data_IF_394908144009
#
_entry.id   IF_394908144009
#
_cell.length_a   1.000
_cell.length_b   1.000
_cell.length_c   1.000
_cell.angle_alpha   90.00
_cell.angle_beta   90.00
_cell.angle_gamma   90.00
#
_symmetry.space_group_name_H-M   'P 1'
#
loop_
_entity.id
_entity.type
_entity.pdbx_description
1 polymer ?
#
# COMPACT_ATOMS: atom_id res chain seq x y z
N UNK A 1 9.12 -14.22 -8.04
CA UNK A 1 7.75 -14.26 -8.34
C UNK A 1 6.79 -12.79 -8.57
N UNK A 2 7.34 -12.39 -10.03
CA UNK A 2 6.44 -12.21 -11.11
C UNK A 2 5.47 -10.83 -10.49
N UNK A 3 5.90 -9.50 -10.60
CA UNK A 3 5.06 -8.27 -10.73
C UNK A 3 3.55 -7.88 -11.58
N UNK A 4 2.96 -9.20 -11.28
CA UNK A 4 1.51 -9.26 -11.29
C UNK A 4 0.52 -9.66 -9.97
N UNK A 5 1.36 -8.31 -9.63
CA UNK A 5 -0.04 -7.67 -9.06
C UNK A 5 -1.12 -7.22 -9.82
N UNK A 6 -2.17 -7.59 -10.35
CA UNK A 6 -3.56 -7.39 -10.60
C UNK A 6 -3.80 -5.83 -10.91
N UNK A 7 -3.00 -5.25 -11.69
CA UNK A 7 -3.07 -3.67 -11.65
C UNK A 7 -4.20 -3.53 -12.13
N UNK A 8 -4.74 -4.31 -13.03
CA UNK A 8 -6.17 -4.14 -13.32
C UNK A 8 -7.26 -3.91 -12.15
N UNK A 9 -7.17 -5.41 -11.37
CA UNK A 9 -8.36 -5.20 -10.41
C UNK A 9 -8.29 -3.96 -9.01
N UNK A 10 -6.47 -3.51 -9.40
CA UNK A 10 -6.73 -2.20 -8.18
C UNK A 10 -6.67 -1.24 -8.73
N UNK A 11 -7.11 -0.87 -10.47
CA UNK A 11 -7.34 0.45 -10.95
C UNK A 11 -9.19 0.66 -10.97
N UNK A 12 -9.74 -0.34 -11.12
CA UNK A 12 -11.39 -0.30 -10.59
C UNK A 12 -11.42 -0.52 -9.44
N UNK A 13 -10.88 -0.71 -8.09
CA UNK A 13 -11.40 -0.91 -6.88
C UNK A 13 -10.41 0.36 -5.68
N UNK A 14 -9.53 1.12 -6.90
CA UNK A 14 -8.59 2.33 -6.23
C UNK A 14 -9.90 3.18 -4.86
N UNK A 15 -10.57 3.90 -4.59
CA UNK A 15 -11.09 4.60 -4.08
C UNK A 15 -11.49 3.51 -2.68
N UNK A 16 -11.85 3.04 -2.91
CA UNK A 16 -12.18 0.96 -1.78
C UNK A 16 -10.72 1.18 -0.89
N UNK A 17 -9.91 0.90 -2.10
CA UNK A 17 -8.69 0.49 -1.48
C UNK A 17 -7.83 1.44 -0.80
N UNK A 18 -7.73 2.97 -1.78
CA UNK A 18 -7.36 4.17 -0.81
C UNK A 18 -8.17 3.76 0.29
N UNK A 19 -9.18 3.30 0.71
CA UNK A 19 -10.56 3.78 2.01
C UNK A 19 -9.56 3.35 3.03
N UNK A 20 -9.54 1.73 2.56
CA UNK A 20 -9.03 0.67 3.44
C UNK A 20 -7.22 0.88 3.82
N UNK A 21 -6.45 0.87 2.43
CA UNK A 21 -5.54 1.66 3.17
C UNK A 21 -4.58 2.88 3.85
N UNK A 22 -5.77 3.10 3.93
CA UNK A 22 -5.69 4.76 4.92
C UNK A 22 -5.45 4.18 6.34
N UNK A 23 -6.63 3.25 6.69
CA UNK A 23 -5.95 2.65 8.27
C UNK A 23 -4.51 2.31 8.05
N UNK A 24 -3.86 2.26 9.16
CA UNK A 24 -2.21 1.79 9.22
C UNK A 24 -2.47 0.60 9.29
N UNK A 25 -3.15 -0.18 9.91
CA UNK A 25 -3.04 -1.76 9.95
C UNK A 25 -3.15 -2.41 8.99
N UNK A 26 -4.51 -1.59 8.22
CA UNK A 26 -4.11 -2.70 7.24
C UNK A 26 -3.11 -2.25 5.42
N UNK A 27 -2.76 -1.03 6.22
CA UNK A 27 -1.52 -0.54 5.25
C UNK A 27 -0.46 -1.66 5.96
N UNK A 28 0.00 -1.53 7.21
CA UNK A 28 0.75 -2.73 7.38
C UNK A 28 1.24 -3.87 7.14
N UNK A 29 -0.39 -4.87 7.31
CA UNK A 29 -0.49 -6.20 6.89
C UNK A 29 -0.87 -6.16 5.12
N UNK A 30 -0.97 -5.03 4.76
CA UNK A 30 -0.93 -4.82 3.02
C UNK A 30 0.89 -5.03 2.93
N UNK A 31 1.72 -4.28 3.28
CA UNK A 31 2.96 -4.20 3.24
C UNK A 31 3.32 -5.82 3.31
N UNK A 32 3.38 -6.25 4.42
CA UNK A 32 4.00 -7.55 5.24
C UNK A 32 3.47 -8.84 4.61
N UNK A 33 2.36 -8.49 3.67
CA UNK A 33 1.46 -9.56 2.90
C UNK A 33 2.30 -9.58 1.84
N UNK A 34 2.82 -8.52 0.90
CA UNK A 34 3.17 -8.49 -0.46
C UNK A 34 5.09 -8.12 -0.22
N UNK A 35 5.71 -8.31 1.22
CA UNK A 35 6.91 -8.27 1.50
C UNK A 35 7.18 -6.85 1.02
N UNK A 36 6.72 -5.71 1.12
CA UNK A 36 7.15 -4.51 -0.11
C UNK A 36 8.54 -4.10 0.65
N UNK A 37 9.48 -3.93 -0.44
CA UNK A 37 10.54 -2.98 0.19
C UNK A 37 10.45 -0.91 -0.04
N UNK A 38 10.96 -0.28 0.89
CA UNK A 38 10.64 1.08 1.14
C UNK A 38 10.15 1.27 -0.19
N UNK A 39 11.19 1.68 -1.33
CA UNK A 39 10.56 2.01 -2.31
C UNK A 39 9.38 1.35 -3.25
N UNK A 40 8.70 0.46 -3.05
CA UNK A 40 7.63 -0.26 -3.40
C UNK A 40 6.31 0.89 -2.74
N UNK A 41 6.45 0.63 -1.15
CA UNK A 41 5.71 1.15 -0.09
C UNK A 41 5.00 2.63 -0.74
N UNK A 42 6.69 3.06 -0.82
CA UNK A 42 6.34 4.68 -1.24
C UNK A 42 5.38 4.97 -2.35
N UNK A 43 5.66 3.86 -3.30
CA UNK A 43 5.08 3.48 -4.68
C UNK A 43 3.64 3.83 -4.82
N UNK A 44 3.39 2.49 -3.92
CA UNK A 44 1.67 2.41 -4.07
C UNK A 44 1.12 3.48 -2.83
N UNK A 45 1.71 4.14 -1.73
CA UNK A 45 1.18 4.96 -0.74
C UNK A 45 0.36 6.48 -2.06
N UNK A 46 1.79 6.70 -2.75
CA UNK A 46 1.65 8.01 -3.89
C UNK A 46 0.37 7.41 -4.57
N UNK A 47 0.67 6.51 -5.16
CA UNK A 47 -0.61 5.93 -6.20
C UNK A 47 -2.06 5.66 -5.80
N UNK A 48 -2.22 5.64 -3.97
CA UNK A 48 -3.67 5.55 -4.14
C UNK A 48 -3.60 7.02 -3.23
N UNK A 49 -2.82 8.03 -2.78
CA UNK A 49 -2.75 9.14 -2.18
C UNK A 49 -3.25 9.17 -0.97
N UNK A 50 -2.67 7.69 0.13
CA UNK A 50 -2.74 8.14 1.56
C UNK A 50 -2.55 8.53 1.99
N UNK A 51 -3.32 9.53 3.26
CA UNK A 51 -2.92 10.52 3.96
C UNK A 51 -2.09 10.39 5.19
N UNK A 52 -1.75 9.06 5.73
CA UNK A 52 -0.97 8.76 6.98
C UNK A 52 0.53 9.11 6.31
N UNK A 53 1.41 9.78 6.74
CA UNK A 53 3.16 10.29 7.01
C UNK A 53 3.43 9.15 7.57
N UNK A 54 4.70 8.67 6.86
CA UNK A 54 5.60 7.56 7.34
C UNK A 54 6.64 8.09 8.37
N UNK A 55 6.02 8.91 9.30
CA UNK A 55 6.64 9.52 10.33
C UNK A 55 7.52 8.97 11.16
N UNK A 56 6.73 7.89 11.66
CA UNK A 56 6.91 7.01 13.11
C UNK A 56 6.67 5.45 12.76
N UNK A 57 6.57 5.07 11.69
CA UNK A 57 6.39 3.39 11.60
C UNK A 57 6.87 2.79 10.52
N UNK A 58 7.96 2.24 10.14
CA UNK A 58 8.26 0.69 11.15
C UNK A 58 10.00 0.80 11.51
N UNK A 59 10.22 0.57 12.63
CA UNK A 59 11.42 0.19 13.01
C UNK A 59 10.65 -0.96 13.57
N UNK A 60 10.56 -2.03 12.25
CA UNK A 60 10.81 -3.51 12.70
C UNK A 60 12.26 -4.17 11.77
#
# INVERSE_FOLDING_TARGET
MSFQLKALELLGAKEHLRDYLNDLVNWVEFIRRYDMAKDEQRYWRNYFGLEHTFENEIEL
#
